data_IF_635776364930
#
_entry.id   IF_635776364930
#
_cell.length_a   1.000
_cell.length_b   1.000
_cell.length_c   1.000
_cell.angle_alpha   90.00
_cell.angle_beta   90.00
_cell.angle_gamma   90.00
#
_symmetry.space_group_name_H-M   'P 1'
#
loop_
_entity.id
_entity.type
_entity.pdbx_description
1 polymer ?
#
# COMPACT_ATOMS: atom_id res chain seq x y z
N UNK A 1 -37.64 1.14 0.96
CA UNK A 1 -36.99 1.44 1.33
C UNK A 1 -35.54 0.83 1.76
N UNK A 2 -34.84 1.20 1.04
CA UNK A 2 -33.08 0.90 1.54
C UNK A 2 -32.83 1.20 2.75
N UNK A 3 -32.78 -0.03 3.65
CA UNK A 3 -32.03 0.26 4.47
C UNK A 3 -30.80 0.47 4.20
N UNK A 4 -29.62 1.42 4.03
CA UNK A 4 -28.17 1.85 3.77
C UNK A 4 -28.03 0.90 4.99
N UNK A 5 -26.96 0.20 4.95
CA UNK A 5 -26.15 -0.90 5.48
C UNK A 5 -25.17 0.03 6.20
N UNK A 6 -25.01 0.70 7.33
CA UNK A 6 -24.03 1.58 7.30
C UNK A 6 -22.58 0.97 8.41
N UNK A 7 -21.76 0.85 7.56
CA UNK A 7 -20.37 0.04 7.67
C UNK A 7 -20.06 0.35 9.43
N UNK A 8 -19.56 -0.11 10.28
CA UNK A 8 -18.65 0.00 11.40
C UNK A 8 -17.53 0.36 11.30
N UNK A 9 -16.94 1.62 11.87
CA UNK A 9 -15.81 2.00 11.81
C UNK A 9 -14.31 1.03 11.74
N UNK A 10 -14.52 0.05 11.83
CA UNK A 10 -13.52 -0.79 12.01
C UNK A 10 -13.25 -1.44 10.48
N UNK A 11 -14.51 -1.80 10.05
CA UNK A 11 -14.96 -2.14 8.42
C UNK A 11 -14.25 -0.70 7.52
N UNK A 12 -14.61 0.79 8.25
CA UNK A 12 -14.29 1.86 7.51
C UNK A 12 -12.59 2.13 7.63
N UNK A 13 -11.82 1.93 8.65
CA UNK A 13 -10.32 1.81 8.62
C UNK A 13 -9.89 0.45 7.86
N UNK A 14 -10.47 -0.62 8.13
CA UNK A 14 -9.81 -1.97 7.39
C UNK A 14 -9.88 -1.63 5.97
N UNK A 15 -10.98 -1.03 5.17
CA UNK A 15 -10.96 -0.77 3.50
C UNK A 15 -9.97 0.10 3.50
N UNK A 16 -9.73 0.96 4.22
CA UNK A 16 -9.11 2.14 4.05
C UNK A 16 -7.58 2.14 4.11
N UNK A 17 -7.38 0.76 4.94
CA UNK A 17 -5.69 0.26 4.82
C UNK A 17 -5.56 -0.44 3.86
N UNK A 18 -6.51 -1.30 3.73
CA UNK A 18 -5.87 -2.27 2.45
C UNK A 18 -6.05 -1.82 1.01
N UNK A 19 -7.06 -0.25 0.69
CA UNK A 19 -6.51 -0.02 -0.30
C UNK A 19 -5.39 0.79 -0.58
N UNK A 20 -4.80 1.38 0.47
CA UNK A 20 -3.21 1.99 0.68
C UNK A 20 -1.93 0.73 0.10
N UNK A 21 -2.25 -0.81 0.54
CA UNK A 21 -1.55 -1.62 -0.12
C UNK A 21 -2.04 -1.73 -1.21
N UNK A 22 -3.07 -1.51 -1.60
CA UNK A 22 -3.53 -2.05 -3.56
C UNK A 22 -3.05 -0.89 -4.41
N UNK A 23 -2.90 0.20 -3.98
CA UNK A 23 -2.26 1.51 -4.46
C UNK A 23 -1.15 1.34 -4.48
N UNK A 24 -0.23 0.79 -3.60
CA UNK A 24 1.37 0.93 -3.42
C UNK A 24 1.70 -0.46 -4.47
N UNK A 25 0.87 -1.84 -4.58
CA UNK A 25 0.92 -2.46 -5.46
C UNK A 25 0.86 -2.50 -7.03
N UNK A 26 -0.33 -1.45 -7.46
CA UNK A 26 -0.26 -1.20 -8.79
C UNK A 26 0.83 -0.06 -8.90
N UNK A 27 1.81 1.34 -8.09
CA UNK A 27 2.35 2.31 -8.46
C UNK A 27 3.70 1.65 -8.66
N UNK A 28 4.27 0.53 -7.74
CA UNK A 28 5.13 -0.24 -8.02
C UNK A 28 5.24 -1.33 -8.98
N UNK A 29 4.13 -2.08 -9.83
CA UNK A 29 4.09 -2.83 -11.43
C UNK A 29 4.52 -1.71 -11.96
N UNK A 30 3.60 -0.48 -12.06
CA UNK A 30 3.84 0.41 -12.89
C UNK A 30 4.99 0.92 -13.11
N UNK A 31 5.84 1.47 -12.22
CA UNK A 31 6.96 2.27 -12.11
C UNK A 31 8.34 0.92 -12.93
N UNK A 32 7.93 -0.02 -11.99
CA UNK A 32 8.85 -1.00 -12.47
C UNK A 32 8.83 -1.89 -13.60
N UNK A 33 7.77 -1.93 -14.30
CA UNK A 33 7.32 -2.60 -15.28
C UNK A 33 6.99 -3.77 -14.96
N UNK A 34 6.37 -3.84 -14.34
CA UNK A 34 6.18 -5.98 -13.27
C UNK A 34 4.48 -6.28 -13.77
N UNK A 35 4.19 -7.38 -14.17
CA UNK A 35 3.12 -7.99 -13.33
C UNK A 35 3.02 -8.16 -12.12
N UNK A 36 1.84 -8.42 -11.93
CA UNK A 36 1.50 -8.75 -10.34
C UNK A 36 1.88 -10.13 -9.90
N UNK A 37 1.89 -10.94 -10.99
CA UNK A 37 2.73 -12.09 -10.30
C UNK A 37 4.10 -11.82 -10.64
N UNK A 38 4.88 -10.98 -11.31
CA UNK A 38 6.42 -10.73 -10.43
C UNK A 38 6.62 -9.72 -9.17
N UNK A 39 5.47 -8.80 -8.92
CA UNK A 39 5.44 -7.99 -7.69
C UNK A 39 5.51 -9.14 -6.56
N UNK A 40 4.66 -9.95 -6.41
CA UNK A 40 4.40 -11.10 -5.52
C UNK A 40 5.30 -12.03 -5.48
N UNK A 41 6.50 -12.42 -6.72
CA UNK A 41 7.61 -13.37 -6.76
C UNK A 41 8.62 -12.69 -6.39
N UNK A 42 8.72 -11.25 -6.12
CA UNK A 42 9.67 -10.84 -6.08
C UNK A 42 9.43 -10.19 -3.97
N UNK A 43 8.48 -9.91 -3.84
CA UNK A 43 8.12 -9.58 -2.60
C UNK A 43 8.28 -10.69 -1.86
N UNK A 44 7.82 -12.05 -1.96
CA UNK A 44 8.61 -13.16 -1.37
C UNK A 44 10.01 -13.88 -1.12
N UNK A 45 10.91 -13.21 -2.01
CA UNK A 45 11.69 -13.68 -2.13
C UNK A 45 12.71 -13.27 -0.93
N UNK A 46 13.16 -14.47 -0.43
CA UNK A 46 13.84 -14.13 0.96
C UNK A 46 15.09 -13.39 0.49
N UNK A 47 15.20 -12.36 1.14
CA UNK A 47 16.38 -11.53 1.16
C UNK A 47 17.60 -12.14 1.60
N UNK A 48 18.50 -13.21 1.45
CA UNK A 48 20.23 -14.07 1.84
C UNK A 48 20.77 -12.59 2.51
N UNK A 49 20.39 -12.80 3.56
CA UNK A 49 21.45 -11.88 4.53
C UNK A 49 22.16 -12.81 5.30
N UNK A 50 23.19 -13.31 4.25
CA UNK A 50 23.91 -14.02 4.72
C UNK A 50 24.99 -14.39 3.28
N UNK A 51 26.18 -13.33 3.31
CA UNK A 51 27.59 -14.36 2.49
C UNK A 51 27.42 -14.07 0.98
N UNK A 52 27.87 -12.60 0.61
CA UNK A 52 28.49 -12.37 -0.97
C UNK A 52 28.38 -13.29 -1.92
N UNK A 53 27.07 -13.54 -2.60
CA UNK A 53 26.09 -13.59 -3.71
C UNK A 53 25.26 -12.91 -3.66
N UNK A 54 25.40 -12.07 -4.91
CA UNK A 54 24.49 -10.93 -5.68
C UNK A 54 22.95 -11.86 -5.95
N UNK A 55 22.05 -11.58 -5.47
CA UNK A 55 20.14 -11.29 -6.01
C UNK A 55 19.77 -11.54 -5.42
N UNK A 56 19.32 -9.84 -4.56
CA UNK A 56 18.14 -8.92 -4.40
C UNK A 56 17.65 -9.12 -5.73
N UNK A 57 16.81 -9.78 -5.92
CA UNK A 57 15.76 -9.91 -7.03
C UNK A 57 15.75 -8.60 -7.49
N UNK A 58 15.63 -7.64 -6.65
CA UNK A 58 15.74 -5.74 -6.78
C UNK A 58 17.29 -5.43 -7.74
N UNK A 59 16.86 -4.96 -8.57
CA UNK A 59 18.27 -3.89 -9.37
C UNK A 59 17.84 -2.85 -8.00
N UNK A 60 19.25 -1.65 -8.14
CA UNK A 60 19.57 -0.81 -7.41
C UNK A 60 18.26 0.66 -7.43
N UNK A 61 17.92 0.81 -9.23
CA UNK A 61 17.22 1.20 -9.56
C UNK A 61 15.66 0.70 -9.18
N UNK A 62 15.10 -0.22 -8.76
CA UNK A 62 14.01 -0.93 -8.77
C UNK A 62 13.63 -0.11 -6.92
N UNK A 63 14.71 -0.85 -6.62
CA UNK A 63 15.01 -0.68 -4.54
C UNK A 63 14.66 1.06 -4.47
N UNK A 64 15.46 1.80 -5.14
CA UNK A 64 15.13 3.53 -5.10
C UNK A 64 13.88 3.80 -5.67
N UNK A 65 13.32 3.41 -6.34
CA UNK A 65 11.91 3.29 -7.51
C UNK A 65 11.19 3.58 -6.24
N UNK A 66 11.04 1.89 -5.55
CA UNK A 66 9.63 1.06 -4.64
C UNK A 66 10.15 2.17 -3.23
N UNK A 67 11.22 2.65 -3.22
CA UNK A 67 11.40 3.79 -2.11
C UNK A 67 10.87 4.92 -2.04
N UNK A 68 10.88 5.76 -3.18
CA UNK A 68 10.17 6.94 -3.38
C UNK A 68 8.48 6.64 -3.46
N UNK A 69 8.34 5.58 -3.89
CA UNK A 69 6.18 5.03 -3.97
C UNK A 69 6.35 5.14 -2.88
N UNK A 70 6.77 4.08 -2.12
CA UNK A 70 6.31 4.61 -0.43
C UNK A 70 6.71 6.03 0.54
N UNK A 71 7.46 6.64 -0.18
CA UNK A 71 7.07 8.57 0.88
C UNK A 71 6.03 8.83 0.02
N UNK A 72 5.96 8.58 -1.38
CA UNK A 72 4.45 9.08 -1.63
C UNK A 72 3.38 8.94 -1.08
N UNK A 73 3.07 7.40 -1.12
CA UNK A 73 1.94 7.00 -0.40
C UNK A 73 1.72 7.55 0.80
N UNK A 74 2.88 7.57 1.37
CA UNK A 74 2.64 7.43 3.24
C UNK A 74 2.29 9.27 3.34
N UNK A 75 2.92 10.27 2.68
CA UNK A 75 2.87 11.83 2.49
C UNK A 75 1.01 11.32 2.09
N UNK A 76 1.04 10.92 0.95
CA UNK A 76 -0.52 11.06 0.59
C UNK A 76 -1.85 10.67 1.70
N UNK A 77 -1.24 9.36 2.49
CA UNK A 77 -1.90 9.17 3.40
C UNK A 77 -2.22 9.96 5.10
N UNK A 78 -0.94 10.65 4.96
CA UNK A 78 -1.02 12.09 6.10
C UNK A 78 -1.68 12.92 6.03
N UNK A 79 -1.68 13.34 4.70
CA UNK A 79 -2.57 14.45 3.85
C UNK A 79 -3.58 14.10 4.14
N UNK A 80 -4.44 12.79 3.67
CA UNK A 80 -5.80 12.46 3.82
C UNK A 80 -6.02 12.64 5.18
N UNK A 81 -5.48 11.72 6.28
CA UNK A 81 -5.42 12.07 7.97
C UNK A 81 -5.81 13.37 8.37
N UNK A 82 -5.13 14.43 7.47
CA UNK A 82 -5.11 15.75 7.81
C UNK A 82 -6.13 16.26 7.93
N UNK A 83 -7.02 16.41 6.47
CA UNK A 83 -8.25 16.92 5.76
C UNK A 83 -9.35 16.03 6.81
N UNK A 84 -9.74 15.05 7.37
CA UNK A 84 -10.98 14.56 8.23
C UNK A 84 -11.00 13.92 8.67
N UNK A 85 -11.63 13.89 10.23
CA UNK A 85 -11.08 12.88 11.15
C UNK A 85 -12.12 12.12 10.07
N UNK A 86 -11.79 10.51 10.09
CA UNK A 86 -12.65 9.31 9.26
C UNK A 86 -13.97 9.92 9.47
N UNK A 87 -14.32 10.21 8.34
CA UNK A 87 -15.95 10.51 7.98
C UNK A 87 -16.69 8.85 8.11
N UNK A 88 -16.76 8.66 9.31
CA UNK A 88 -17.84 7.89 10.04
C UNK A 88 -19.13 8.94 9.89
N UNK A 89 -20.11 9.27 9.02
CA UNK A 89 -21.15 9.93 9.32
C UNK A 89 -21.37 9.38 11.07
N UNK A 90 -20.82 10.21 11.73
CA UNK A 90 -21.41 10.42 13.49
C UNK A 90 -22.45 10.17 14.10
N UNK A 91 -22.80 8.79 14.94
CA UNK A 91 -23.88 8.96 15.95
C UNK A 91 -24.05 10.03 16.48
N UNK A 92 -24.99 10.59 16.02
CA UNK A 92 -25.87 11.25 17.03
C UNK A 92 -26.08 10.74 18.46
N UNK A 93 -24.85 10.64 19.53
CA UNK A 93 -26.01 10.46 20.91
C UNK A 93 -26.76 11.32 20.91
#
# INVERSE_FOLDING_TARGET
>A
METEIQQNILFCIHTELGSFLQKFRIQVCKECNWSEATYYRKMRSPGFAGYRRRNSLLSNAEKEKIISIRKEIIKEIIEELDKEPISCHWISF
#
